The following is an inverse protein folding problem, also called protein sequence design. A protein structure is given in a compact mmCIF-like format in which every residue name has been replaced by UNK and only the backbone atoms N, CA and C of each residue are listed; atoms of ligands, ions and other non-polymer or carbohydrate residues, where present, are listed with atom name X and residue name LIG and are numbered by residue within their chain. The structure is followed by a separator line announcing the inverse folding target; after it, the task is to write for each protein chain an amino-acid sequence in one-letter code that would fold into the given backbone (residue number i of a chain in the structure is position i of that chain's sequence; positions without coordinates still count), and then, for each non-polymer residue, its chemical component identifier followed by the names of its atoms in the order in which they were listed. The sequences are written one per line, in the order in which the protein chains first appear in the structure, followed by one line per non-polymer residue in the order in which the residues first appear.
data_IF_390765939610
#
_entry.id   IF_390765939610
#
_cell.length_a   1.000
_cell.length_b   1.000
_cell.length_c   1.000
_cell.angle_alpha   90.00
_cell.angle_beta   90.00
_cell.angle_gamma   90.00
#
_symmetry.space_group_name_H-M   'P 1'
#
loop_
_entity.id
_entity.type
_entity.pdbx_description
1 polymer ?
#
# COMPACT_ATOMS: atom_id res chain seq x y z
N UNK A 1 1.31 22.01 1.71
CA UNK A 1 0.30 21.30 1.90
C UNK A 1 0.73 19.99 2.65
N UNK A 2 0.09 19.47 3.67
CA UNK A 2 -0.05 18.06 4.18
C UNK A 2 0.42 17.04 3.31
N UNK A 3 1.15 16.38 3.42
CA UNK A 3 0.94 14.89 2.72
C UNK A 3 0.42 13.94 3.30
N UNK A 4 -0.67 13.45 2.28
CA UNK A 4 -1.38 12.36 2.57
C UNK A 4 -0.83 11.00 1.52
N UNK A 5 -1.31 10.14 1.84
CA UNK A 5 -0.37 8.75 0.34
C UNK A 5 -1.50 8.65 -0.27
N UNK A 6 -2.94 8.53 -0.46
CA UNK A 6 -4.01 8.56 -0.80
C UNK A 6 -5.21 9.96 0.35
N UNK A 7 -6.05 9.85 -0.81
CA UNK A 7 -7.38 10.40 -0.93
C UNK A 7 -8.34 9.13 -1.26
N UNK A 8 -9.57 9.15 -0.42
CA UNK A 8 -10.23 7.82 -0.81
C UNK A 8 -11.65 8.62 -0.38
N UNK A 9 -12.55 8.59 -1.50
CA UNK A 9 -13.72 9.39 -1.91
C UNK A 9 -14.96 8.47 -2.27
N UNK A 10 -16.34 8.76 -1.16
CA UNK A 10 -17.39 8.42 -1.39
C UNK A 10 -18.35 9.21 -1.29
N UNK A 11 -19.44 9.04 -1.97
CA UNK A 11 -20.50 10.31 -1.91
C UNK A 11 -21.18 9.68 -0.54
N UNK A 12 -21.66 8.51 -0.02
CA UNK A 12 -22.56 8.07 0.85
C UNK A 12 -21.86 7.54 2.31
N UNK A 13 -22.18 7.99 3.31
CA UNK A 13 -21.64 7.73 4.66
C UNK A 13 -21.65 5.63 4.39
N UNK A 14 -22.58 5.19 3.80
CA UNK A 14 -23.10 3.79 3.70
C UNK A 14 -22.17 2.95 2.53
N UNK A 15 -21.59 4.10 1.78
CA UNK A 15 -20.32 3.60 1.46
C UNK A 15 -18.92 3.45 1.42
N UNK A 16 -18.71 4.77 2.34
CA UNK A 16 -17.30 4.57 3.15
C UNK A 16 -17.16 3.78 4.32
N UNK A 17 -18.46 3.33 5.02
CA UNK A 17 -18.63 2.52 6.20
C UNK A 17 -17.66 1.32 5.87
N UNK A 18 -17.76 0.35 4.88
CA UNK A 18 -16.84 -0.70 4.54
C UNK A 18 -15.21 -0.29 4.20
N UNK A 19 -15.38 0.88 3.92
CA UNK A 19 -13.51 1.32 4.19
C UNK A 19 -13.04 1.72 5.15
N UNK A 20 -13.93 2.14 6.11
CA UNK A 20 -13.00 2.41 7.39
C UNK A 20 -12.95 1.31 8.44
N UNK A 21 -14.16 0.30 7.97
CA UNK A 21 -13.83 -1.50 8.60
C UNK A 21 -12.50 -1.67 8.17
N UNK A 22 -12.45 -1.74 6.76
CA UNK A 22 -10.88 -2.43 6.28
C UNK A 22 -9.56 -1.46 7.33
N UNK A 23 -9.94 -0.14 7.18
CA UNK A 23 -9.16 0.73 7.92
C UNK A 23 -9.35 0.46 9.85
N UNK A 24 -10.00 -0.70 10.20
CA UNK A 24 -10.31 -0.50 11.59
C UNK A 24 -8.43 -0.44 12.69
N UNK A 25 -7.53 -1.07 12.29
CA UNK A 25 -5.96 -1.17 12.61
C UNK A 25 -5.28 0.59 12.58
N UNK A 26 -6.07 1.27 11.98
CA UNK A 26 -5.69 3.01 11.94
C UNK A 26 -6.25 3.86 13.17
N UNK A 27 -5.94 4.72 13.28
CA UNK A 27 -6.40 5.86 14.09
C UNK A 27 -6.89 6.99 13.36
N UNK A 28 -8.84 6.77 13.30
CA UNK A 28 -9.30 7.98 12.64
C UNK A 28 -9.58 9.43 13.59
N UNK A 29 -9.19 10.11 12.68
CA UNK A 29 -9.66 11.78 13.28
C UNK A 29 -10.73 12.60 12.49
N UNK A 30 -11.44 13.32 12.90
CA UNK A 30 -11.95 14.07 12.36
C UNK A 30 -11.24 15.49 11.79
N UNK A 31 -11.50 15.76 10.33
CA UNK A 31 -10.78 17.00 9.93
C UNK A 31 -12.16 18.18 9.53
N UNK A 32 -11.82 19.22 10.02
CA UNK A 32 -13.14 20.71 9.68
C UNK A 32 -12.73 20.46 7.93
N UNK A 33 -14.27 20.43 7.43
CA UNK A 33 -14.02 20.40 6.10
C UNK A 33 -15.29 21.16 5.72
N UNK A 34 -15.46 22.21 4.79
CA UNK A 34 -16.71 23.30 4.47
C UNK A 34 -17.87 22.45 4.32
N UNK A 35 -17.89 21.28 3.53
CA UNK A 35 -19.52 20.49 3.79
C UNK A 35 -18.86 19.06 3.97
N UNK A 36 -20.12 17.97 3.55
CA UNK A 36 -19.57 16.71 4.04
C UNK A 36 -18.83 16.16 4.78
N UNK A 37 -17.61 15.15 5.11
CA UNK A 37 -17.35 14.59 6.51
C UNK A 37 -15.73 14.37 5.60
N UNK A 38 -14.58 14.72 6.32
CA UNK A 38 -13.21 14.51 6.39
C UNK A 38 -12.80 13.89 7.51
N UNK A 39 -12.03 12.72 6.93
CA UNK A 39 -11.77 11.97 7.95
C UNK A 39 -9.92 11.51 8.11
N UNK A 40 -9.05 11.56 8.75
CA UNK A 40 -8.09 11.07 8.88
C UNK A 40 -7.56 10.38 9.36
N UNK A 41 -7.58 9.00 8.36
CA UNK A 41 -6.80 7.86 9.15
C UNK A 41 -5.40 7.12 9.06
N UNK A 42 -4.63 7.44 10.39
CA UNK A 42 -3.47 7.41 10.25
C UNK A 42 -3.32 6.28 10.99
N UNK A 43 -1.89 5.15 10.39
CA UNK A 43 -0.73 3.80 11.01
C UNK A 43 0.32 4.14 10.71
N UNK A 44 1.17 4.65 11.59
CA UNK A 44 2.60 4.86 10.95
C UNK A 44 2.86 6.05 10.17
N UNK A 45 3.86 5.92 8.84
CA UNK A 45 3.44 6.62 7.77
C UNK A 45 2.15 6.76 7.03
N UNK A 46 1.61 5.68 7.01
CA UNK A 46 0.72 5.90 6.44
C UNK A 46 -0.69 6.65 6.90
N UNK A 47 -0.78 7.42 5.80
CA UNK A 47 -1.85 9.02 6.07
C UNK A 47 -2.82 8.50 4.87
N UNK A 48 -3.96 8.39 4.98
CA UNK A 48 -5.33 8.61 4.04
C UNK A 48 -6.41 8.94 4.53
N UNK A 49 -6.57 10.36 3.76
CA UNK A 49 -7.81 11.13 3.93
C UNK A 49 -8.83 10.70 3.63
N UNK A 50 -10.17 10.21 4.23
CA UNK A 50 -11.35 10.04 3.73
C UNK A 50 -12.11 11.20 3.37
N UNK A 51 -12.83 11.49 2.59
CA UNK A 51 -14.30 11.77 2.12
C UNK A 51 -15.36 11.31 1.75
N UNK A 52 -16.23 11.60 2.77
CA UNK A 52 -17.83 11.78 2.30
C UNK A 52 -18.68 12.86 1.73
N UNK A 53 -18.48 12.73 0.63
CA UNK A 53 -19.26 14.62 0.15
C UNK A 53 -20.36 14.71 -0.50
N UNK A 54 -21.48 13.81 0.23
CA UNK A 54 -22.70 13.68 -0.69
C UNK A 54 -22.83 13.65 -1.90
N UNK A 55 -24.12 13.25 -2.35
CA UNK A 55 -24.21 12.70 -3.30
C UNK A 55 -24.25 14.05 -4.79
N UNK A 56 -23.86 13.78 -5.94
CA UNK A 56 -23.76 14.41 -7.45
C UNK A 56 -22.30 15.13 -7.50
N UNK A 57 -22.08 15.71 -8.53
CA UNK A 57 -21.32 15.93 -9.39
C UNK A 57 -20.30 17.55 -8.47
N UNK A 58 -21.18 18.25 -7.84
CA UNK A 58 -20.77 19.61 -7.22
C UNK A 58 -20.54 19.26 -6.01
N UNK A 59 -21.35 18.39 -5.21
CA UNK A 59 -20.89 18.09 -3.79
C UNK A 59 -19.54 17.20 -3.82
N UNK A 60 -19.04 16.44 -5.03
CA UNK A 60 -17.83 15.47 -5.13
C UNK A 60 -16.60 16.51 -5.13
N UNK A 61 -16.66 16.84 -6.41
CA UNK A 61 -16.14 18.19 -7.21
C UNK A 61 -15.44 19.36 -5.71
N UNK A 62 -16.49 20.13 -5.54
CA UNK A 62 -16.56 20.90 -4.52
C UNK A 62 -15.29 20.12 -3.41
N UNK A 63 -15.50 19.39 -2.36
CA UNK A 63 -14.89 18.69 -1.69
C UNK A 63 -13.47 18.09 -1.61
N UNK A 64 -13.59 17.36 -3.26
CA UNK A 64 -12.18 17.19 -3.65
C UNK A 64 -11.59 18.32 -4.22
N UNK A 65 -11.39 19.07 -4.74
CA UNK A 65 -11.02 20.72 -4.82
C UNK A 65 -10.49 20.85 -3.93
N UNK A 66 -11.47 21.11 -2.38
CA UNK A 66 -10.92 21.83 -1.21
C UNK A 66 -9.93 20.54 -0.85
N UNK A 67 -10.21 19.36 -0.47
CA UNK A 67 -8.81 18.69 -0.11
C UNK A 67 -7.97 18.72 -0.88
N UNK A 68 -7.76 18.87 -2.24
CA UNK A 68 -6.23 18.34 -2.93
C UNK A 68 -5.79 20.22 -3.29
N UNK A 69 -6.37 21.18 -2.55
CA UNK A 69 -5.85 22.42 -2.31
C UNK A 69 -5.35 22.69 -1.18
N UNK A 70 -5.13 21.54 -0.08
CA UNK A 70 -4.69 21.47 1.47
C UNK A 70 -3.54 20.41 1.36
N UNK A 71 -3.67 19.41 0.61
CA UNK A 71 -3.04 18.16 0.70
C UNK A 71 -2.53 17.55 -0.71
N UNK A 72 -1.39 17.04 -0.60
CA UNK A 72 -0.61 16.34 -1.65
C UNK A 72 -0.99 15.37 -1.24
N UNK A 73 -1.19 14.57 -2.89
CA UNK A 73 -1.54 13.04 -2.86
C UNK A 73 -1.23 12.34 -3.78
N UNK A 74 -0.70 10.84 -3.59
CA UNK A 74 -0.28 10.27 -4.92
C UNK A 74 -1.33 9.72 -5.39
N UNK A 75 -2.43 9.48 -4.91
CA UNK A 75 -3.86 8.88 -5.62
C UNK A 75 -5.09 9.58 -5.11
N UNK A 76 -6.24 9.50 -6.02
CA UNK A 76 -7.43 9.66 -5.58
C UNK A 76 -8.07 8.13 -6.15
N UNK A 77 -9.11 7.87 -5.12
CA UNK A 77 -9.79 6.58 -5.17
C UNK A 77 -11.12 7.09 -4.86
N UNK A 78 -12.13 7.07 -5.89
CA UNK A 78 -13.27 6.60 -5.75
C UNK A 78 -13.82 5.61 -5.59
N UNK A 79 -14.73 5.58 -4.06
CA UNK A 79 -15.35 4.06 -4.22
C UNK A 79 -17.05 4.47 -3.98
N UNK A 80 -17.67 3.53 -4.60
CA UNK A 80 -19.34 3.64 -4.57
C UNK A 80 -20.07 2.27 -5.21
N UNK A 81 -21.12 2.97 -5.46
CA UNK A 81 -21.83 1.85 -6.28
C UNK A 81 -22.24 2.90 -7.37
N UNK A 82 -22.84 1.80 -8.40
CA UNK A 82 -23.24 2.39 -9.52
C UNK A 82 -24.35 1.83 -10.48
N UNK A 83 -25.41 2.26 -11.28
CA UNK A 83 -26.19 1.56 -12.13
C UNK A 83 -25.34 0.60 -13.34
N UNK A 84 -25.67 -0.46 -13.75
CA UNK A 84 -25.18 -1.44 -15.10
C UNK A 84 -26.06 -0.98 -16.00
N UNK A 85 -24.96 -0.76 -17.53
CA UNK A 85 -25.62 -0.63 -18.51
C UNK A 85 -25.21 -1.69 -19.45
N UNK A 86 -24.26 -2.30 -18.81
CA UNK A 86 -24.23 -3.32 -20.04
C UNK A 86 -24.71 -5.00 -19.40
N UNK A 87 -24.89 -5.63 -20.58
CA UNK A 87 -25.62 -7.00 -20.39
C UNK A 87 -25.11 -7.84 -19.62
N UNK A 88 -23.84 -7.64 -19.77
CA UNK A 88 -22.86 -9.29 -19.33
C UNK A 88 -22.75 -8.53 -17.53
N UNK A 89 -23.13 -7.25 -17.16
CA UNK A 89 -23.01 -6.95 -16.04
C UNK A 89 -23.86 -7.59 -14.76
N UNK A 90 -23.34 -7.62 -14.06
CA UNK A 90 -24.23 -8.44 -12.80
C UNK A 90 -24.47 -7.44 -11.54
N UNK A 91 -25.41 -7.21 -10.62
CA UNK A 91 -25.78 -7.13 -9.51
C UNK A 91 -24.53 -7.55 -8.64
N UNK A 92 -23.74 -7.01 -7.86
CA UNK A 92 -22.02 -7.71 -7.36
C UNK A 92 -21.00 -7.67 -7.30
N UNK A 93 -21.29 -7.43 -9.43
CA UNK A 93 -20.17 -7.26 -10.01
C UNK A 93 -19.06 -5.79 -9.68
N UNK A 94 -18.04 -5.51 -10.04
CA UNK A 94 -17.19 -4.51 -9.64
C UNK A 94 -16.22 -3.87 -11.26
N UNK A 95 -17.19 -2.82 -11.51
CA UNK A 95 -16.67 -1.55 -12.63
C UNK A 95 -15.62 -0.82 -12.32
N UNK A 96 -14.17 -1.38 -12.54
CA UNK A 96 -13.11 -0.34 -12.36
C UNK A 96 -13.02 0.63 -13.78
N UNK A 97 -13.57 1.76 -13.07
CA UNK A 97 -13.04 3.10 -14.32
C UNK A 97 -11.95 2.90 -14.84
N UNK A 98 -11.57 3.43 -15.88
CA UNK A 98 -10.30 3.78 -16.83
C UNK A 98 -11.07 4.77 -18.16
N UNK A 99 -12.25 5.21 -18.52
CA UNK A 99 -12.80 6.43 -18.98
C UNK A 99 -13.54 6.76 -18.49
N UNK A 100 -14.04 8.38 -18.46
CA UNK A 100 -15.04 9.00 -17.51
C UNK A 100 -15.65 9.85 -18.64
N UNK A 101 -16.69 10.20 -19.00
CA UNK A 101 -17.62 10.74 -19.64
C UNK A 101 -19.24 11.42 -18.86
N UNK A 102 -19.19 12.90 -18.79
CA UNK A 102 -20.30 13.35 -18.65
C UNK A 102 -21.18 13.57 -19.72
N UNK A 103 -22.23 12.07 -18.90
CA UNK A 103 -23.21 12.21 -19.94
C UNK A 103 -24.56 12.78 -19.63
N UNK A 104 -24.24 14.02 -19.00
CA UNK A 104 -25.44 15.00 -18.87
C UNK A 104 -25.03 16.35 -19.44
N UNK A 105 -24.23 16.47 -20.11
CA UNK A 105 -23.60 17.30 -20.82
C UNK A 105 -24.13 17.29 -22.37
N UNK A 106 -24.86 18.53 -22.79
CA UNK A 106 -25.31 19.02 -24.48
C UNK A 106 -24.79 19.83 -25.03
N UNK A 107 -23.60 20.21 -25.31
CA UNK A 107 -23.12 21.16 -25.84
C UNK A 107 -23.34 20.95 -27.69
N UNK A 108 -24.05 19.97 -28.26
CA UNK A 108 -24.17 19.76 -29.90
C UNK A 108 -24.31 21.04 -30.31
N UNK A 109 -25.55 21.74 -29.78
CA UNK A 109 -26.27 23.28 -30.57
C UNK A 109 -24.72 24.25 -30.91
N UNK A 110 -23.58 24.11 -30.13
CA UNK A 110 -22.01 24.86 -30.43
C UNK A 110 -21.37 23.80 -31.47
N UNK A 111 -21.74 22.35 -32.07
CA UNK A 111 -20.88 21.69 -32.60
C UNK A 111 -19.90 20.98 -31.98
N UNK A 112 -20.22 20.88 -30.87
CA UNK A 112 -19.66 19.35 -29.45
C UNK A 112 -20.14 17.92 -29.57
N UNK A 113 -19.47 17.26 -29.35
CA UNK A 113 -20.12 15.87 -29.19
C UNK A 113 -20.78 15.84 -28.21
N UNK A 114 -21.98 14.53 -27.94
CA UNK A 114 -22.81 14.29 -26.92
C UNK A 114 -21.69 13.91 -25.62
N UNK A 115 -22.23 14.64 -24.29
CA UNK A 115 -20.88 14.60 -23.27
C UNK A 115 -19.92 15.35 -23.09
N UNK A 116 -19.69 15.89 -24.29
CA UNK A 116 -18.14 17.25 -24.49
C UNK A 116 -19.10 18.30 -23.66
N UNK A 117 -18.27 18.81 -22.68
CA UNK A 117 -18.51 20.50 -22.04
C UNK A 117 -17.67 21.26 -22.94
N UNK A 118 -17.73 22.67 -23.36
CA UNK A 118 -17.34 23.25 -24.23
C UNK A 118 -15.98 23.73 -23.56
N UNK A 119 -14.61 23.14 -24.48
CA UNK A 119 -13.54 23.42 -23.73
C UNK A 119 -12.93 22.43 -22.87
N UNK A 120 -13.66 21.48 -22.72
CA UNK A 120 -12.91 20.34 -21.86
C UNK A 120 -12.63 18.58 -23.01
N UNK A 121 -11.73 18.02 -22.64
CA UNK A 121 -11.74 17.06 -23.85
C UNK A 121 -13.37 16.25 -23.30
N UNK A 122 -13.72 15.28 -24.00
CA UNK A 122 -14.71 14.64 -24.51
C UNK A 122 -15.14 13.30 -23.55
N UNK A 123 -13.52 12.79 -22.88
CA UNK A 123 -13.45 12.06 -21.82
C UNK A 123 -12.17 11.81 -20.87
N UNK A 124 -12.14 11.27 -20.01
CA UNK A 124 -11.14 11.63 -18.74
C UNK A 124 -10.91 10.43 -18.58
N UNK A 125 -9.27 9.90 -18.94
CA UNK A 125 -9.03 8.84 -19.16
C UNK A 125 -7.98 8.44 -17.76
N UNK A 126 -7.73 7.32 -17.25
CA UNK A 126 -6.83 7.11 -15.89
C UNK A 126 -5.60 7.44 -16.76
N UNK A 127 -4.93 7.62 -15.20
CA UNK A 127 -3.13 7.75 -15.59
C UNK A 127 -2.59 7.24 -15.75
N UNK A 128 -1.58 6.93 -16.51
CA UNK A 128 -0.43 5.90 -16.99
C UNK A 128 0.21 4.89 -16.03
N UNK A 129 0.11 5.69 -14.93
CA UNK A 129 1.15 5.17 -13.33
C UNK A 129 0.04 3.66 -12.63
N UNK A 130 -1.72 4.16 -13.33
CA UNK A 130 -2.78 2.95 -12.53
C UNK A 130 -2.57 1.88 -13.61
N UNK A 131 -2.05 1.61 -15.18
CA UNK A 131 -2.09 0.49 -16.21
C UNK A 131 -1.70 -0.72 -15.33
N UNK A 132 -0.43 -0.74 -15.02
CA UNK A 132 -0.10 -2.20 -14.70
C UNK A 132 -1.07 -2.16 -13.41
N UNK A 133 -0.99 -1.59 -12.30
CA UNK A 133 -1.60 -1.76 -11.17
C UNK A 133 -3.07 -2.82 -11.35
N UNK A 134 -3.69 -1.61 -12.15
CA UNK A 134 -5.29 -2.30 -12.32
C UNK A 134 -5.19 -3.37 -13.46
N UNK A 135 -4.10 -3.54 -14.19
CA UNK A 135 -4.64 -4.90 -14.97
C UNK A 135 -4.01 -6.58 -14.38
N UNK A 136 -3.52 -5.65 -13.01
CA UNK A 136 -3.31 -6.81 -12.08
C UNK A 136 -4.36 -7.60 -10.76
N UNK A 137 -5.54 -6.67 -11.15
CA UNK A 137 -6.68 -6.94 -10.93
C UNK A 137 -6.92 -8.41 -10.74
N UNK A 138 -8.20 -8.80 -10.26
CA UNK A 138 -8.64 -10.34 -10.38
C UNK A 138 -10.01 -10.97 -10.17
N UNK A 139 -10.91 -11.07 -10.16
CA UNK A 139 -11.81 -12.00 -9.97
C UNK A 139 -11.96 -12.37 -8.47
N UNK A 140 -12.75 -11.99 -7.62
CA UNK A 140 -13.49 -12.94 -6.54
C UNK A 140 -14.07 -13.83 -6.55
N UNK A 141 -13.96 -14.83 -6.22
CA UNK A 141 -14.79 -16.29 -6.08
C UNK A 141 -15.94 -16.04 -6.93
N UNK A 142 -16.56 -14.94 -6.58
CA UNK A 142 -18.36 -14.68 -6.86
C UNK A 142 -18.44 -13.73 -7.51
N UNK A 143 -17.59 -12.54 -7.54
CA UNK A 143 -17.75 -11.45 -8.28
C UNK A 143 -16.33 -11.28 -9.33
N UNK A 144 -17.63 -10.45 -9.95
CA UNK A 144 -16.35 -10.39 -11.47
C UNK A 144 -16.02 -9.06 -11.64
N UNK A 145 -14.58 -8.64 -11.87
CA UNK A 145 -13.99 -7.10 -12.41
C UNK A 145 -14.11 -6.84 -13.73
N UNK A 146 -14.70 -5.63 -14.03
CA UNK A 146 -15.17 -4.97 -15.21
C UNK A 146 -14.18 -3.91 -15.64
N UNK A 147 -13.60 -3.63 -16.37
CA UNK A 147 -12.41 -2.43 -16.69
C UNK A 147 -13.02 -1.73 -17.60
N UNK A 148 -13.73 -0.24 -17.53
CA UNK A 148 -13.72 0.66 -19.19
C UNK A 148 -14.62 1.92 -18.38
N UNK A 149 -15.40 2.44 -19.52
CA UNK A 149 -16.42 3.17 -19.32
C UNK A 149 -17.29 3.75 -18.59
N UNK A 150 -17.29 4.57 -17.47
CA UNK A 150 -18.35 5.22 -16.32
C UNK A 150 -18.52 6.36 -17.11
N UNK A 151 -20.03 6.32 -17.09
CA UNK A 151 -20.71 7.63 -17.39
C UNK A 151 -21.15 8.51 -15.73
N UNK A 152 -20.94 9.90 -16.02
CA UNK A 152 -22.02 10.40 -14.83
C UNK A 152 -22.36 11.37 -15.04
N UNK A 153 -23.22 12.05 -14.22
CA UNK A 153 -24.55 12.90 -14.23
C UNK A 153 -24.76 13.33 -12.98
N UNK A 154 -25.85 14.86 -13.10
CA UNK A 154 -26.70 14.04 -11.62
C UNK A 154 -27.88 13.91 -11.47
N UNK A 155 -28.52 13.33 -12.58
CA UNK A 155 -29.48 12.26 -12.09
C UNK A 155 -29.40 10.83 -12.15
N UNK A 156 -30.09 10.11 -11.43
CA UNK A 156 -30.11 9.35 -10.92
C UNK A 156 -30.71 8.47 -12.10
N UNK A 157 -30.06 7.06 -12.44
CA UNK A 157 -29.85 6.18 -13.83
C UNK A 157 -31.57 5.53 -13.59
N UNK A 158 -32.46 5.62 -13.89
CA UNK A 158 -33.35 4.99 -14.08
C UNK A 158 -34.03 4.31 -15.65
N UNK A 159 -34.13 3.44 -15.98
CA UNK A 159 -34.35 2.30 -17.26
C UNK A 159 -34.75 3.12 -18.27
N UNK A 160 -35.40 4.31 -18.70
CA UNK A 160 -35.36 5.45 -19.21
C UNK A 160 -34.57 6.49 -19.61
N UNK A 161 -33.71 6.74 -18.63
CA UNK A 161 -32.24 7.16 -18.68
C UNK A 161 -31.33 6.00 -19.32
N UNK A 162 -31.39 4.23 -19.04
CA UNK A 162 -30.18 3.63 -19.18
C UNK A 162 -30.29 3.26 -20.55
N UNK A 163 -31.74 3.61 -21.42
CA UNK A 163 -31.72 3.10 -22.55
C UNK A 163 -31.38 4.10 -23.66
N UNK A 164 -31.46 5.39 -23.46
CA UNK A 164 -30.54 6.48 -23.88
C UNK A 164 -29.39 6.27 -23.72
N UNK A 165 -28.92 6.05 -22.47
CA UNK A 165 -27.72 6.03 -22.42
C UNK A 165 -26.43 4.99 -22.88
N UNK A 166 -27.53 4.14 -22.86
CA UNK A 166 -26.36 2.74 -23.89
C UNK A 166 -26.84 3.21 -25.58
N UNK A 167 -27.64 3.42 -25.75
CA UNK A 167 -27.87 4.24 -27.38
C UNK A 167 -26.42 5.14 -27.83
N UNK A 168 -26.43 6.04 -26.66
CA UNK A 168 -25.92 7.32 -27.03
C UNK A 168 -24.04 7.31 -27.01
N UNK A 169 -24.18 6.05 -26.19
CA UNK A 169 -22.96 5.66 -25.44
C UNK A 169 -22.28 4.46 -25.42
N UNK A 170 -22.20 3.73 -26.45
CA UNK A 170 -21.90 2.18 -26.87
C UNK A 170 -21.10 2.04 -26.17
N UNK A 171 -21.04 0.89 -25.49
CA UNK A 171 -19.70 0.26 -25.04
C UNK A 171 -19.03 0.67 -23.57
N UNK A 172 -20.41 1.52 -23.04
CA UNK A 172 -20.31 2.48 -21.52
C UNK A 172 -20.71 0.89 -20.27
N UNK A 173 -19.82 0.65 -19.51
CA UNK A 173 -20.55 0.07 -18.07
C UNK A 173 -21.30 0.36 -17.73
N UNK A 174 -21.02 1.19 -16.74
CA UNK A 174 -22.19 1.58 -15.50
C UNK A 174 -21.82 3.42 -15.60
N UNK A 175 -22.63 4.22 -14.90
CA UNK A 175 -23.55 4.91 -14.78
C UNK A 175 -23.58 5.43 -13.05
N UNK A 176 -23.01 6.20 -12.65
CA UNK A 176 -23.02 6.76 -11.52
C UNK A 176 -23.18 8.56 -11.61
N UNK A 177 -22.99 9.53 -10.33
CA UNK A 177 -23.43 10.83 -10.27
C UNK A 177 -22.08 11.63 -9.73
N UNK A 178 -21.09 10.83 -9.73
CA UNK A 178 -19.24 11.44 -9.41
C UNK A 178 -18.18 11.33 -9.97
N UNK A 179 -18.01 10.14 -10.79
CA UNK A 179 -16.75 9.83 -10.96
C UNK A 179 -16.45 10.54 -12.04
N UNK A 180 -16.82 11.03 -13.46
CA UNK A 180 -16.46 12.35 -14.26
C UNK A 180 -15.96 13.17 -13.31
N UNK A 181 -16.53 14.21 -12.65
CA UNK A 181 -16.61 15.14 -11.84
C UNK A 181 -14.95 15.42 -11.29
N UNK A 182 -15.00 13.71 -10.31
CA UNK A 182 -13.74 13.38 -10.04
C UNK A 182 -12.41 13.44 -10.43
N UNK A 183 -12.74 12.85 -11.26
CA UNK A 183 -11.68 12.69 -12.37
C UNK A 183 -11.19 14.01 -13.08
N UNK A 184 -11.98 14.33 -13.39
CA UNK A 184 -11.78 16.09 -14.02
C UNK A 184 -11.30 17.56 -12.94
N UNK A 185 -11.69 16.92 -12.02
CA UNK A 185 -10.82 17.61 -10.64
C UNK A 185 -9.65 17.07 -10.53
N UNK A 186 -9.32 15.80 -10.50
CA UNK A 186 -7.68 15.21 -10.19
C UNK A 186 -7.06 15.38 -11.36
N UNK A 187 -7.77 15.59 -12.75
CA UNK A 187 -6.74 15.56 -13.99
C UNK A 187 -6.34 17.01 -13.69
N UNK A 188 -7.01 18.29 -13.22
CA UNK A 188 -6.76 19.43 -13.25
C UNK A 188 -5.02 19.70 -12.19
N UNK A 189 -5.45 18.88 -11.04
CA UNK A 189 -4.34 18.97 -9.64
C UNK A 189 -3.26 17.97 -10.23
N UNK A 190 -3.24 17.45 -11.75
CA UNK A 190 -2.70 16.61 -12.10
C UNK A 190 -2.20 14.91 -11.03
N UNK A 191 -3.15 14.88 -10.64
CA UNK A 191 -3.20 13.64 -9.27
C UNK A 191 -3.95 12.17 -9.87
N UNK A 192 -3.35 11.03 -10.37
CA UNK A 192 -4.11 9.77 -10.42
C UNK A 192 -5.09 9.66 -9.75
N UNK A 193 -6.38 9.40 -10.63
CA UNK A 193 -7.48 9.23 -9.80
C UNK A 193 -8.52 7.56 -10.89
N UNK A 194 -9.11 6.98 -10.17
CA UNK A 194 -9.69 5.72 -10.65
C UNK A 194 -10.56 5.83 -9.78
N UNK A 195 -12.08 4.92 -10.24
CA UNK A 195 -13.25 4.60 -9.43
C UNK A 195 -13.20 3.25 -9.22
N UNK A 196 -13.81 2.69 -8.63
CA UNK A 196 -14.14 1.47 -7.99
C UNK A 196 -16.10 1.77 -7.61
N UNK A 197 -16.41 1.27 -8.90
CA UNK A 197 -18.08 0.75 -8.64
C UNK A 197 -18.46 -0.35 -8.81
N UNK A 198 -19.05 -0.75 -7.50
CA UNK A 198 -19.97 -2.14 -7.62
C UNK A 198 -21.44 -1.96 -7.66
N UNK A 199 -21.63 -2.53 -8.73
CA UNK A 199 -22.87 -2.88 -9.44
C UNK A 199 -24.26 -2.84 -8.36
N UNK A 200 -25.28 -2.08 -8.17
CA UNK A 200 -26.45 -2.17 -7.31
C UNK A 200 -27.58 -3.00 -8.10
N UNK A 201 -27.39 -2.18 -9.55
CA UNK A 201 -28.77 -2.71 -9.93
C UNK A 201 -28.64 -2.76 -11.63
N UNK A 202 -29.13 -3.43 -11.99
CA UNK A 202 -28.91 -3.39 -14.00
C UNK A 202 -30.15 -3.06 -14.55
N UNK A 203 -29.41 -1.82 -15.73
CA UNK A 203 -30.80 -1.77 -16.96
C UNK A 203 -31.68 -3.30 -17.29
N UNK A 204 -32.81 -2.99 -17.13
CA UNK A 204 -33.94 -4.05 -18.29
C UNK A 204 -34.89 -4.67 -16.93
N UNK A 205 -34.37 -4.71 -15.63
CA UNK A 205 -34.95 -5.29 -14.61
C UNK A 205 -36.05 -5.19 -13.76
N UNK A 206 -36.30 -3.88 -13.77
CA UNK A 206 -36.78 -3.33 -12.55
C UNK A 206 -37.76 -1.91 -12.76
N UNK A 207 -38.60 -2.00 -11.86
CA UNK A 207 -39.43 -0.27 -11.71
C UNK A 207 -38.31 0.65 -11.22
N UNK A 208 -38.07 1.97 -11.19
CA UNK A 208 -37.67 3.20 -10.34
C UNK A 208 -37.53 3.21 -8.84
N UNK A 209 -38.98 3.11 -8.36
CA UNK A 209 -38.71 2.52 -6.78
C UNK A 209 -38.27 1.18 -6.66
N UNK A 210 -38.42 0.69 -7.58
CA UNK A 210 -37.92 -0.90 -7.13
C UNK A 210 -36.15 -0.76 -7.07
N UNK A 211 -35.61 -0.16 -7.89
CA UNK A 211 -34.05 0.29 -8.18
C UNK A 211 -34.08 0.98 -7.04
N UNK A 212 -34.41 1.53 -6.54
CA UNK A 212 -34.24 2.74 -5.39
C UNK A 212 -34.67 2.06 -4.08
N UNK A 213 -35.47 0.95 -3.72
CA UNK A 213 -35.55 0.07 -2.70
C UNK A 213 -34.24 -0.98 -3.31
N UNK A 214 -34.11 -1.54 -3.68
CA UNK A 214 -32.63 -2.57 -4.24
C UNK A 214 -31.59 -1.67 -3.83
N UNK A 215 -31.36 -0.50 -4.40
CA UNK A 215 -30.08 0.05 -3.52
C UNK A 215 -30.26 0.35 -2.22
N UNK A 216 -31.00 0.93 -1.52
CA UNK A 216 -30.86 0.98 0.00
C UNK A 216 -30.44 -0.03 0.66
N UNK A 217 -31.00 -1.14 -0.11
CA UNK A 217 -30.66 -2.68 0.86
C UNK A 217 -29.62 -3.03 0.85
N UNK A 218 -28.87 -3.33 -0.72
CA UNK A 218 -27.90 -3.93 -1.11
C UNK A 218 -26.83 -3.03 -0.91
N UNK A 219 -26.66 -1.53 -0.63
CA UNK A 219 -25.55 -0.58 -0.86
C UNK A 219 -24.48 -0.82 -0.23
N UNK A 220 -24.53 -1.52 1.41
CA UNK A 220 -23.39 -1.95 2.16
C UNK A 220 -22.82 -2.66 1.82
N UNK A 221 -23.56 -4.23 1.03
CA UNK A 221 -22.70 -5.50 0.76
C UNK A 221 -22.03 -5.10 -0.55
N UNK A 222 -22.42 -4.46 -1.43
CA UNK A 222 -22.09 -4.26 -2.95
C UNK A 222 -20.85 -3.19 -2.81
N UNK A 223 -20.70 -2.06 -1.88
CA UNK A 223 -19.88 -1.27 -1.69
C UNK A 223 -18.57 -2.03 -0.73
N UNK A 224 -18.57 -3.18 0.13
CA UNK A 224 -17.25 -4.11 0.59
C UNK A 224 -16.46 -4.74 -0.98
N UNK A 225 -17.20 -4.56 -1.87
CA UNK A 225 -16.05 -5.06 -3.02
C UNK A 225 -15.22 -3.71 -3.13
N UNK A 226 -15.78 -2.93 -3.69
CA UNK A 226 -15.15 -1.52 -3.94
C UNK A 226 -13.79 -1.32 -2.88
N UNK A 227 -14.54 -0.86 -1.54
CA UNK A 227 -13.66 -0.67 -0.51
C UNK A 227 -12.48 -2.27 -0.32
N UNK A 228 -12.95 -3.28 -0.43
CA UNK A 228 -11.31 -4.46 -0.98
C UNK A 228 -10.31 -4.06 -1.79
N UNK A 229 -11.00 -3.51 -2.70
CA UNK A 229 -10.50 -3.80 -3.96
C UNK A 229 -9.93 -2.22 -3.68
N UNK A 230 -10.79 -1.39 -3.13
CA UNK A 230 -9.63 -0.14 -3.13
C UNK A 230 -8.17 -0.21 -2.13
N UNK A 231 -8.22 -0.99 -1.29
CA UNK A 231 -7.13 -1.18 -0.23
C UNK A 231 -5.83 -1.91 -1.26
N UNK A 232 -6.64 -3.25 -2.40
CA UNK A 232 -5.63 -4.02 -3.02
C UNK A 232 -4.85 -3.23 -3.99
N UNK A 233 -5.20 -1.34 -4.21
CA UNK A 233 -5.30 -0.66 -5.27
C UNK A 233 -3.99 -0.04 -4.76
N UNK A 234 -4.28 0.48 -3.52
CA UNK A 234 -3.42 1.50 -2.85
C UNK A 234 -2.53 0.98 -2.27
N UNK A 235 -2.36 -0.72 -1.83
CA UNK A 235 -0.84 -1.29 -1.86
C UNK A 235 -0.52 -1.51 -3.51
N UNK A 236 -0.76 -1.89 -4.16
CA UNK A 236 -0.12 -1.79 -5.48
C UNK A 236 0.32 -0.34 -6.14
N UNK A 237 -0.30 0.30 -5.73
CA UNK A 237 0.15 2.05 -6.23
C UNK A 237 1.19 2.21 -5.44
N UNK A 238 1.95 1.67 -3.89
CA UNK A 238 2.54 1.91 -2.79
C UNK A 238 2.32 3.15 -2.28
N UNK A 239 0.72 3.22 -2.31
CA UNK A 239 -0.35 4.32 -1.50
C UNK A 239 -0.44 4.17 -0.15
N UNK A 240 0.15 2.85 0.07
CA UNK A 240 -0.42 2.07 1.49
C UNK A 240 1.11 1.45 1.78
N UNK A 241 1.85 2.09 2.32
CA UNK A 241 3.26 1.82 2.78
C UNK A 241 3.37 0.47 4.03
N UNK A 242 3.08 -0.48 3.56
CA UNK A 242 2.96 -1.78 4.11
C UNK A 242 3.28 -2.71 3.10
N UNK A 243 4.40 -2.91 2.90
CA UNK A 243 5.01 -4.05 1.87
C UNK A 243 4.26 -5.05 2.12
N UNK A 244 3.55 -6.13 1.52
CA UNK A 244 3.07 -7.27 1.49
C UNK A 244 4.20 -7.92 1.14
N UNK A 245 4.90 -8.65 2.10
CA UNK A 245 6.17 -9.74 1.50
C UNK A 245 4.94 -10.89 1.31
N UNK A 246 4.96 -11.62 0.07
CA UNK A 246 4.48 -13.03 -0.60
C UNK A 246 4.06 -14.53 1.37
N UNK A 247 5.45 -13.88 1.60
CA UNK A 247 5.97 -15.47 2.68
C UNK A 247 6.25 -14.85 4.39
N UNK A 248 5.83 -13.50 4.72
CA UNK A 248 6.33 -12.72 5.71
C UNK A 248 6.08 -11.46 6.27
N UNK A 249 6.35 -10.91 7.51
CA UNK A 249 5.44 -9.50 8.07
C UNK A 249 6.14 -8.30 7.14
N UNK A 250 5.54 -7.14 7.13
CA UNK A 250 5.35 -6.08 6.19
C UNK A 250 6.96 -5.73 6.02
N UNK A 251 7.36 -5.18 5.06
CA UNK A 251 8.65 -4.65 4.58
C UNK A 251 7.97 -3.14 4.58
N UNK A 252 8.82 -2.53 5.44
CA UNK A 252 9.01 -0.62 5.68
C UNK A 252 9.63 0.41 5.02
N UNK A 253 10.85 -0.69 4.55
CA UNK A 253 12.03 -0.15 3.75
C UNK A 253 12.37 -0.39 2.75
N UNK A 254 12.58 0.02 1.83
CA UNK A 254 12.87 -0.04 0.29
C UNK A 254 14.47 -0.25 -0.01
N UNK A 255 14.88 -1.07 -0.59
CA UNK A 255 16.49 -1.10 -0.84
C UNK A 255 16.80 0.04 -0.75
N UNK A 256 16.52 0.85 -1.52
CA UNK A 256 16.80 2.46 -1.80
C UNK A 256 17.32 2.98 -0.49
N UNK A 257 16.24 2.76 0.25
CA UNK A 257 15.50 3.58 1.55
C UNK A 257 17.13 3.16 2.55
N UNK A 258 17.13 1.57 2.61
CA UNK A 258 17.76 1.05 3.38
C UNK A 258 19.17 1.51 2.97
N UNK A 259 19.48 1.36 1.83
CA UNK A 259 21.29 1.67 1.24
C UNK A 259 21.30 3.53 1.91
N UNK A 260 20.20 4.17 1.57
CA UNK A 260 20.43 5.57 2.19
C UNK A 260 20.43 5.59 3.32
N UNK A 261 20.11 5.01 4.42
CA UNK A 261 20.06 5.01 6.02
C UNK A 261 21.78 4.26 6.04
N UNK A 262 22.36 3.84 5.41
CA UNK A 262 23.38 3.56 5.65
C UNK A 262 24.27 4.45 5.00
N UNK A 263 24.28 5.06 3.85
CA UNK A 263 24.75 6.28 3.55
C UNK A 263 25.29 7.52 4.67
N UNK A 264 23.56 7.78 5.01
CA UNK A 264 23.63 8.65 6.23
C UNK A 264 24.93 8.45 7.61
N UNK A 265 24.31 7.27 8.13
CA UNK A 265 25.46 6.53 9.22
C UNK A 265 27.07 6.85 8.60
N UNK A 266 27.12 6.20 7.67
CA UNK A 266 28.23 6.51 7.56
C UNK A 266 29.06 7.64 7.23
N UNK A 267 28.15 9.01 6.82
CA UNK A 267 29.26 10.18 7.00
C UNK A 267 29.11 10.46 8.09
N UNK A 268 27.81 10.27 8.91
CA UNK A 268 28.28 10.64 10.15
C UNK A 268 28.98 9.60 11.68
N UNK A 269 29.29 8.76 10.81
CA UNK A 269 30.43 8.27 11.83
C UNK A 269 31.90 8.07 11.18
N UNK A 270 32.05 8.65 9.94
CA UNK A 270 33.11 10.03 9.48
C UNK A 270 33.05 11.55 9.76
N UNK A 271 32.24 11.76 10.56
CA UNK A 271 32.07 13.28 10.81
C UNK A 271 31.99 13.94 9.39
N UNK A 272 31.52 13.84 8.48
CA UNK A 272 31.42 14.34 7.30
C UNK A 272 30.59 15.57 7.22
N UNK A 273 30.46 16.50 6.45
CA UNK A 273 30.05 17.85 6.48
C UNK A 273 28.91 17.80 5.04
N UNK A 274 27.58 18.05 5.26
CA UNK A 274 26.52 17.63 4.17
C UNK A 274 27.24 17.84 2.92
N UNK A 275 26.70 17.64 1.66
CA UNK A 275 27.05 17.87 0.30
C UNK A 275 26.02 19.12 -0.09
N UNK A 276 26.54 20.28 -0.93
CA UNK A 276 25.73 21.65 -1.16
C UNK A 276 24.79 21.16 -2.46
N UNK A 277 25.53 19.88 -3.44
CA UNK A 277 24.71 19.61 -4.40
C UNK A 277 24.68 18.28 -4.63
N UNK A 278 23.33 17.77 -4.22
CA UNK A 278 22.21 16.68 -3.81
C UNK A 278 21.44 16.06 -5.20
N UNK A 279 22.01 15.04 -6.23
CA UNK A 279 21.54 15.00 -7.54
C UNK A 279 20.05 14.18 -6.80
N UNK A 280 18.87 14.98 -7.63
CA UNK A 280 17.39 15.18 -7.38
C UNK A 280 16.97 13.28 -7.33
N UNK A 281 17.37 12.76 -8.43
CA UNK A 281 16.53 11.83 -9.40
C UNK A 281 16.66 10.18 -8.89
N UNK A 282 17.84 10.26 -7.87
CA UNK A 282 17.81 9.27 -7.02
C UNK A 282 17.16 8.80 -5.68
N UNK A 283 16.81 9.76 -5.12
CA UNK A 283 16.63 10.32 -3.30
C UNK A 283 14.99 10.78 -3.29
N UNK A 284 14.56 10.30 -4.45
CA UNK A 284 12.52 10.70 -4.42
C UNK A 284 12.12 9.71 -2.84
N UNK A 285 12.64 8.60 -2.97
CA UNK A 285 11.88 7.35 -1.77
C UNK A 285 12.23 8.07 -0.47
N UNK A 286 13.08 8.26 -0.35
CA UNK A 286 13.93 9.16 1.00
C UNK A 286 13.11 10.35 1.25
N UNK A 287 12.79 11.01 0.25
CA UNK A 287 12.01 12.57 0.80
C UNK A 287 11.22 12.15 1.63
N UNK A 288 10.22 10.97 0.96
CA UNK A 288 9.35 10.97 1.93
C UNK A 288 8.99 10.43 3.35
N UNK A 289 10.40 9.84 3.62
CA UNK A 289 10.85 9.06 4.96
C UNK A 289 11.15 10.41 5.84
N UNK A 290 11.76 11.55 5.17
CA UNK A 290 12.07 13.01 5.80
C UNK A 290 11.03 13.75 6.10
N UNK A 291 9.84 13.63 5.40
CA UNK A 291 8.65 14.54 5.09
C UNK A 291 8.24 15.38 6.61
N UNK A 292 7.86 14.30 7.56
CA UNK A 292 8.34 14.60 9.22
C UNK A 292 9.16 15.29 10.00
N UNK A 293 10.26 15.35 9.22
CA UNK A 293 11.11 16.00 9.56
C UNK A 293 11.03 17.75 9.59
N UNK A 294 11.78 18.75 10.50
CA UNK A 294 12.00 20.19 9.50
C UNK A 294 12.92 19.86 8.10
N UNK A 295 12.32 21.08 8.08
CA UNK A 295 12.73 21.70 6.77
C UNK A 295 14.57 21.55 6.57
N UNK A 296 15.05 22.43 7.44
CA UNK A 296 16.27 22.12 7.99
C UNK A 296 17.16 21.13 8.09
N UNK A 297 16.57 20.34 8.95
CA UNK A 297 17.02 18.95 9.53
C UNK A 297 16.95 17.82 7.63
N UNK A 298 15.60 17.66 7.58
CA UNK A 298 15.39 17.31 6.05
C UNK A 298 16.87 17.74 4.81
N UNK A 299 17.09 18.89 4.87
CA UNK A 299 18.16 19.20 3.91
C UNK A 299 19.83 18.92 3.94
N UNK A 300 19.95 19.00 5.76
CA UNK A 300 21.44 18.83 6.06
C UNK A 300 21.16 16.87 6.29
N UNK A 301 20.21 16.07 6.42
CA UNK A 301 20.22 14.83 6.11
C UNK A 301 20.42 14.02 4.54
N UNK A 302 19.95 15.30 3.88
CA UNK A 302 19.98 14.65 2.51
C UNK A 302 21.17 15.13 2.34
N UNK A 303 22.19 16.09 2.09
CA UNK A 303 23.49 16.47 2.23
C UNK A 303 24.66 15.37 2.81
N UNK A 304 24.19 15.24 4.19
CA UNK A 304 24.70 13.98 4.63
C UNK A 304 24.88 13.01 3.60
N UNK A 305 23.36 12.50 2.99
CA UNK A 305 23.33 11.07 2.27
C UNK A 305 24.49 11.28 1.13
N UNK A 306 24.01 11.76 0.68
CA UNK A 306 24.82 12.13 -0.52
C UNK A 306 26.73 12.38 -0.41
N UNK A 307 27.35 13.00 0.71
CA UNK A 307 28.52 12.93 1.22
C UNK A 307 28.91 11.55 1.53
N UNK A 308 27.88 10.67 2.11
CA UNK A 308 28.24 8.83 2.31
C UNK A 308 28.58 8.07 1.36
N UNK A 309 27.35 9.12 0.29
CA UNK A 309 27.41 8.32 -1.23
C UNK A 309 28.89 8.30 -1.45
N UNK A 310 29.38 9.56 -1.51
CA UNK A 310 30.42 10.02 -2.25
C UNK A 310 31.79 9.59 -1.50
N UNK A 311 31.61 9.28 -0.33
CA UNK A 311 32.94 8.90 0.18
C UNK A 311 33.26 7.25 0.41
N UNK A 312 31.86 6.17 0.23
CA UNK A 312 31.51 4.83 -0.44
C UNK A 312 32.34 4.68 -1.77
N UNK A 313 32.39 5.14 -2.42
CA UNK A 313 32.19 5.81 -3.71
C UNK A 313 34.15 5.89 -4.33
N UNK A 314 34.73 6.92 -3.42
CA UNK A 314 35.76 7.03 -3.39
C UNK A 314 36.60 6.68 -2.61
N UNK A 315 36.52 5.40 -0.71
CA UNK A 315 37.13 5.38 -0.10
C UNK A 315 36.80 4.02 -0.07
N UNK A 316 36.45 2.94 -0.77
CA UNK A 316 35.80 1.82 -0.70
C UNK A 316 36.52 0.30 0.58
N UNK A 317 36.98 1.21 1.32
CA UNK A 317 38.01 0.59 2.69
C UNK A 317 37.43 1.34 3.68
N UNK A 318 36.45 2.66 3.20
CA UNK A 318 35.82 3.28 4.60
C UNK A 318 34.90 2.33 5.72
N UNK A 319 35.09 2.62 6.43
CA UNK A 319 34.55 1.40 7.62
C UNK A 319 33.24 1.60 8.41
N UNK A 320 32.67 0.93 8.42
CA UNK A 320 30.94 1.64 9.67
C UNK A 320 30.60 0.02 10.31
N UNK A 321 30.87 -0.12 11.48
CA UNK A 321 30.09 -1.34 12.13
C UNK A 321 28.82 -1.15 12.42
N UNK A 322 27.99 -2.04 12.24
CA UNK A 322 26.39 -2.38 12.83
C UNK A 322 26.43 -1.64 14.47
N UNK A 323 27.32 -1.37 15.52
CA UNK A 323 26.92 -1.22 16.33
C UNK A 323 27.42 0.67 16.09
N UNK A 324 28.45 1.22 15.18
CA UNK A 324 28.56 2.66 15.37
C UNK A 324 26.89 3.08 14.67
N UNK A 325 26.57 1.94 13.55
CA UNK A 325 25.39 2.10 12.72
C UNK A 325 24.33 2.52 13.62
N UNK A 326 23.80 1.60 14.82
CA UNK A 326 23.22 2.25 16.07
C UNK A 326 22.65 3.21 16.65
N UNK A 327 24.63 3.45 17.19
CA UNK A 327 24.70 4.84 18.03
C UNK A 327 24.42 5.56 17.33
N UNK A 328 24.73 6.06 15.90
CA UNK A 328 24.48 7.36 15.25
C UNK A 328 23.11 7.17 14.63
N UNK A 329 22.37 6.65 14.84
CA UNK A 329 20.89 5.97 14.80
C UNK A 329 20.20 6.55 15.81
N UNK A 330 20.58 6.43 17.00
CA UNK A 330 19.93 6.55 18.24
C UNK A 330 20.05 8.27 18.58
N UNK A 331 20.74 8.64 18.10
CA UNK A 331 21.16 9.99 18.49
C UNK A 331 20.04 10.85 16.70
N UNK A 332 20.61 10.48 15.31
CA UNK A 332 19.68 10.70 14.46
C UNK A 332 17.83 10.75 14.72
N UNK A 333 17.32 9.73 15.54
CA UNK A 333 15.61 9.41 16.00
C UNK A 333 15.13 10.44 16.47
N UNK A 334 16.23 11.41 17.60
CA UNK A 334 16.02 12.07 18.19
C UNK A 334 15.13 13.70 17.60
N UNK A 335 15.82 13.57 16.59
CA UNK A 335 14.42 15.08 15.32
C UNK A 335 13.92 14.09 14.81
N UNK A 336 12.82 12.85 15.72
CA UNK A 336 11.22 13.04 15.36
C UNK A 336 10.56 13.04 16.40
N UNK A 337 9.40 13.72 16.11
CA UNK A 337 8.28 13.61 17.84
C UNK A 337 8.13 12.59 18.07
N UNK A 338 7.67 13.00 19.48
CA UNK A 338 7.57 11.67 20.29
C UNK A 338 6.42 10.99 20.16
N UNK A 339 5.61 11.57 19.08
CA UNK A 339 4.55 10.44 18.46
C UNK A 339 4.62 9.80 17.63
N UNK A 340 5.33 10.46 16.95
CA UNK A 340 6.24 9.81 15.46
C UNK A 340 7.12 8.31 15.84
N UNK A 341 7.89 8.55 17.28
CA UNK A 341 8.80 7.68 17.57
C UNK A 341 8.16 6.32 17.88
N UNK A 342 6.96 5.94 17.87
CA UNK A 342 6.42 4.54 17.95
C UNK A 342 6.30 3.88 17.02
N UNK A 343 6.37 4.18 15.74
CA UNK A 343 5.86 3.72 14.38
C UNK A 343 7.32 2.84 13.84
N UNK A 344 8.10 2.60 13.06
CA UNK A 344 9.04 2.34 12.09
C UNK A 344 9.90 3.44 11.65
N UNK A 345 10.43 4.25 12.50
CA UNK A 345 11.75 5.11 11.99
C UNK A 345 12.18 4.49 10.86
N UNK A 346 12.59 5.15 9.85
CA UNK A 346 13.45 5.43 9.32
C UNK A 346 14.59 6.52 9.40
N UNK A 347 16.13 6.84 10.20
CA UNK A 347 16.97 4.99 9.52
C UNK A 347 16.57 4.04 10.30
N UNK A 348 16.53 2.74 9.95
CA UNK A 348 15.82 1.60 10.34
C UNK A 348 16.90 0.76 11.24
N UNK A 349 16.74 0.45 11.89
CA UNK A 349 17.84 -0.70 12.74
C UNK A 349 18.54 -1.33 12.04
N UNK A 350 20.22 -1.69 12.38
CA UNK A 350 21.42 -2.46 12.01
C UNK A 350 20.81 -3.42 12.10
N UNK A 351 19.92 -4.30 13.04
CA UNK A 351 19.33 -5.59 12.91
C UNK A 351 18.39 -5.97 11.29
N UNK A 352 17.54 -4.90 11.35
CA UNK A 352 16.81 -5.08 10.07
C UNK A 352 17.27 -4.62 8.88
N UNK A 353 18.26 -3.98 8.50
CA UNK A 353 19.42 -3.99 7.50
C UNK A 353 19.88 -5.25 7.11
N UNK A 354 20.12 -5.74 8.34
CA UNK A 354 20.98 -6.92 8.08
C UNK A 354 20.11 -7.98 8.04
N UNK A 355 18.87 -8.66 8.12
CA UNK A 355 18.06 -9.07 7.89
C UNK A 355 17.34 -8.79 6.16
N UNK A 356 17.56 -7.56 5.53
CA UNK A 356 17.20 -7.14 4.11
C UNK A 356 18.42 -7.55 3.27
N UNK A 357 19.75 -7.48 3.92
CA UNK A 357 20.97 -8.22 2.67
C UNK A 357 21.44 -9.17 3.55
N UNK A 358 21.24 -10.39 3.24
CA UNK A 358 21.27 -11.90 3.06
C UNK A 358 21.79 -12.28 4.28
N UNK A 359 21.44 -11.18 5.72
CA UNK A 359 21.46 -11.97 6.91
C UNK A 359 22.95 -11.02 7.64
N UNK A 360 23.59 -10.73 7.02
CA UNK A 360 25.08 -10.53 7.26
C UNK A 360 25.13 -9.09 6.87
N UNK A 361 25.77 -7.95 8.28
CA UNK A 361 26.42 -6.79 7.96
C UNK A 361 27.14 -6.57 6.80
N UNK A 362 28.32 -7.37 6.30
CA UNK A 362 29.11 -7.25 5.29
C UNK A 362 28.43 -7.26 3.88
N UNK A 363 27.50 -8.00 4.28
CA UNK A 363 26.65 -7.92 2.56
C UNK A 363 26.15 -6.60 2.38
N UNK A 364 25.56 -5.93 3.96
CA UNK A 364 24.69 -4.71 3.54
C UNK A 364 25.87 -4.09 2.79
N UNK A 365 27.28 -3.93 4.11
CA UNK A 365 28.21 -2.74 3.74
C UNK A 365 28.74 -2.80 1.87
N UNK A 366 28.54 -4.12 1.74
CA UNK A 366 29.14 -4.57 0.02
C UNK A 366 27.61 -4.16 -1.03
N UNK A 367 26.41 -3.75 -0.08
CA UNK A 367 25.61 -3.41 -1.34
C UNK A 367 25.39 -1.59 -1.18
N UNK A 368 26.56 -1.31 -0.60
CA UNK A 368 27.24 0.41 -0.47
C UNK A 368 28.01 0.92 -1.27
N UNK A 369 28.74 -0.34 -1.87
CA UNK A 369 30.19 -0.35 -2.65
C UNK A 369 31.08 0.17 -1.58
N UNK A 370 31.01 -0.11 -0.27
CA UNK A 370 32.27 -0.61 0.81
C UNK A 370 33.09 -2.01 0.77
N UNK A 371 34.30 -2.04 0.59
CA UNK A 371 35.21 -3.55 0.63
C UNK A 371 35.22 -4.13 2.61
N UNK A 372 34.00 -4.65 2.78
CA UNK A 372 34.31 -5.16 4.23
C UNK A 372 35.68 -6.36 4.31
N UNK A 373 36.30 -5.77 5.56
CA UNK A 373 37.41 -6.45 5.94
C UNK A 373 37.14 -7.69 6.25
N UNK A 374 38.02 -8.70 5.70
CA UNK A 374 37.71 -10.26 5.81
C UNK A 374 37.60 -10.32 7.17
N UNK A 375 35.90 -10.51 7.69
CA UNK A 375 36.15 -11.34 9.02
C UNK A 375 36.03 -12.78 9.02
N UNK A 376 36.10 -13.58 10.06
CA UNK A 376 35.78 -15.24 10.20
C UNK A 376 35.39 -15.44 8.86
N UNK A 377 36.15 -16.31 7.85
CA UNK A 377 35.49 -17.41 7.02
C UNK A 377 34.16 -17.60 7.26
N UNK A 378 33.31 -17.97 6.53
CA UNK A 378 31.71 -18.48 6.92
C UNK A 378 31.77 -19.47 7.43
N UNK A 379 31.21 -19.28 8.68
CA UNK A 379 31.25 -20.54 9.47
C UNK A 379 30.64 -21.30 8.93
N UNK A 380 31.01 -22.74 8.53
CA UNK A 380 30.31 -23.50 8.25
C UNK A 380 29.46 -23.76 9.29
N UNK A 381 28.12 -24.63 8.38
CA UNK A 381 27.21 -24.42 9.28
C UNK A 381 27.48 -25.51 10.37
N UNK A 382 27.13 -24.85 11.89
CA UNK A 382 27.17 -25.80 13.14
C UNK A 382 26.94 -26.94 13.06
N UNK A 383 25.70 -26.88 12.13
CA UNK A 383 24.95 -28.31 12.10
C UNK A 383 24.09 -28.63 10.64
N UNK A 384 24.05 -29.65 9.73
CA UNK A 384 24.32 -29.82 8.55
C UNK A 384 22.65 -30.22 8.62
N UNK A 385 21.98 -30.97 7.46
CA UNK A 385 20.78 -30.49 7.36
C UNK A 385 20.43 -31.85 7.70
N UNK A 386 21.01 -33.10 7.53
CA UNK A 386 20.98 -34.54 9.01
C UNK A 386 20.80 -34.08 10.26
N UNK A 387 21.84 -33.35 10.87
CA UNK A 387 21.59 -32.76 12.05
C UNK A 387 20.55 -32.21 12.62
N UNK A 388 19.80 -31.24 11.65
CA UNK A 388 18.41 -30.81 11.66
C UNK A 388 17.57 -31.55 11.72
N UNK A 389 17.48 -32.85 11.08
CA UNK A 389 16.43 -34.00 10.81
C UNK A 389 16.10 -34.81 12.00
N UNK A 390 17.64 -34.98 12.79
CA UNK A 390 18.05 -35.64 12.98
C UNK A 390 17.27 -35.34 15.11
N UNK A 391 17.08 -33.96 14.87
CA UNK A 391 17.04 -33.26 16.21
C UNK A 391 15.44 -33.20 16.57
N UNK A 392 14.74 -32.88 15.38
CA UNK A 392 13.46 -33.09 15.02
C UNK A 392 13.13 -34.24 15.50
N UNK A 393 13.70 -35.53 14.71
CA UNK A 393 13.21 -36.64 14.87
C UNK A 393 13.19 -37.42 16.16
N UNK A 394 14.58 -36.93 16.72
CA UNK A 394 14.59 -37.33 17.83
C UNK A 394 13.20 -36.61 19.32
N UNK A 395 13.40 -35.44 18.72
CA UNK A 395 12.30 -35.00 20.12
C UNK A 395 10.65 -35.33 19.78
N UNK A 396 10.00 -35.75 18.28
CA UNK A 396 8.92 -36.46 17.94
C UNK A 396 8.72 -37.77 18.47
N UNK A 397 9.99 -38.93 18.47
CA UNK A 397 10.12 -39.74 19.42
C UNK A 397 9.80 -40.01 20.85
N UNK A 398 10.88 -38.71 21.84
CA UNK A 398 10.51 -38.39 23.07
C UNK A 398 9.07 -37.98 23.22
N UNK A 399 8.57 -37.28 22.28
CA UNK A 399 6.82 -36.33 22.73
C UNK A 399 5.95 -37.51 22.25
N UNK A 400 6.31 -39.03 21.44
CA UNK A 400 5.29 -39.91 21.55
C UNK A 400 5.71 -40.74 22.92
N UNK A 401 6.85 -40.48 22.89
CA UNK A 401 7.30 -41.73 24.96
C UNK A 401 6.15 -41.16 26.17
N UNK A 402 6.15 -39.65 25.70
CA UNK A 402 6.04 -38.94 26.93
C UNK A 402 4.18 -38.91 26.50
N UNK A 403 3.16 -39.44 25.73
CA UNK A 403 2.01 -39.10 25.25
C UNK A 403 1.96 -37.90 24.85
N UNK A 404 2.26 -36.95 24.49
CA UNK A 404 2.56 -35.48 24.05
C UNK A 404 2.60 -35.26 22.68
N UNK A 405 2.02 -33.87 22.32
CA UNK A 405 1.79 -33.42 20.97
C UNK A 405 3.14 -32.63 20.71
N UNK A 406 4.13 -33.13 19.59
CA UNK A 406 5.21 -32.40 18.76
C UNK A 406 4.86 -30.56 19.09
N UNK A 407 5.45 -29.72 20.05
CA UNK A 407 5.11 -28.44 19.47
C UNK A 407 6.38 -27.40 19.72
N UNK A 408 6.29 -26.98 19.02
CA UNK A 408 7.47 -25.64 19.04
C UNK A 408 8.12 -25.05 20.23
N UNK A 409 6.79 -24.63 21.21
CA UNK A 409 7.07 -24.49 22.73
C UNK A 409 7.83 -25.28 23.06
N UNK A 410 7.41 -26.80 23.17
CA UNK A 410 7.89 -27.88 24.40
C UNK A 410 9.26 -28.40 24.04
N UNK A 411 9.95 -27.78 22.39
CA UNK A 411 11.16 -28.74 21.51
C UNK A 411 11.85 -27.44 22.38
N UNK A 412 11.73 -26.08 23.24
CA UNK A 412 13.14 -25.97 23.59
C UNK A 412 13.00 -26.21 25.21
N UNK A 413 12.27 -26.46 25.83
CA UNK A 413 12.26 -27.25 26.79
C UNK A 413 12.83 -28.92 26.59
N UNK A 414 12.38 -29.46 26.24
CA UNK A 414 12.71 -31.15 25.81
C UNK A 414 14.46 -31.19 25.60
N UNK A 415 14.92 -29.89 24.46
CA UNK A 415 16.71 -29.40 24.52
C UNK A 415 17.03 -29.70 25.92
N UNK A 416 16.40 -28.83 26.56
CA UNK A 416 16.75 -28.12 28.43
C UNK A 416 17.46 -29.28 29.23
N UNK A 417 15.81 -29.99 28.89
CA UNK A 417 15.89 -30.71 30.00
C UNK A 417 16.70 -32.50 29.85
N UNK A 418 16.70 -32.52 28.99
CA UNK A 418 17.60 -33.65 28.33
C UNK A 418 19.43 -33.30 27.59
N UNK A 419 19.56 -32.18 27.98
CA UNK A 419 20.81 -31.76 28.72
C UNK A 419 21.40 -31.50 26.84
N UNK A 420 20.89 -31.38 25.77
CA UNK A 420 21.06 -31.42 24.47
C UNK A 420 21.22 -30.08 24.29
N UNK A 421 21.21 -28.73 24.53
CA UNK A 421 21.34 -27.76 24.48
C UNK A 421 22.61 -27.18 24.23
N UNK A 422 22.84 -27.09 23.10
CA UNK A 422 24.35 -26.54 22.03
C UNK A 422 24.84 -27.23 21.31
N UNK A 423 24.25 -29.12 21.55
CA UNK A 423 24.32 -30.30 20.51
C UNK A 423 23.47 -30.03 19.57
N UNK A 424 22.67 -29.87 19.78
CA UNK A 424 21.24 -29.85 18.55
C UNK A 424 21.11 -28.73 18.50
N UNK A 425 20.47 -28.44 16.75
CA UNK A 425 20.00 -26.92 16.65
C UNK A 425 18.75 -26.45 17.28
N UNK A 426 18.96 -25.36 17.58
CA UNK A 426 17.58 -24.56 18.70
C UNK A 426 16.42 -24.76 17.40
N UNK A 427 15.21 -24.58 18.60
CA UNK A 427 13.51 -24.36 17.72
C UNK A 427 13.98 -23.01 16.50
N UNK A 428 14.53 -22.29 17.16
CA UNK A 428 14.29 -20.68 16.19
C UNK A 428 15.83 -21.19 14.84
N UNK A 429 16.22 -22.10 15.38
CA UNK A 429 17.20 -22.46 13.38
C UNK A 429 16.30 -23.30 13.04
N UNK A 430 15.55 -24.28 13.96
CA UNK A 430 14.89 -25.18 12.53
C UNK A 430 13.83 -24.38 12.16
N UNK A 431 13.19 -23.47 13.27
CA UNK A 431 12.18 -22.12 11.84
C UNK A 431 12.92 -21.81 10.60
N UNK A 432 14.00 -21.17 10.95
CA UNK A 432 14.40 -20.48 9.67
C UNK A 432 14.87 -21.40 8.62
N UNK A 433 15.04 -22.35 9.05
CA UNK A 433 15.75 -23.55 8.25
C UNK A 433 14.64 -24.00 6.69
N UNK A 434 13.77 -24.39 7.59
CA UNK A 434 12.37 -25.05 6.98
C UNK A 434 11.05 -24.36 6.97
N UNK A 435 11.18 -23.09 7.38
CA UNK A 435 10.37 -21.87 7.01
C UNK A 435 9.40 -21.57 7.89
N UNK A 436 8.68 -23.33 8.50
CA UNK A 436 7.76 -23.40 9.79
C UNK A 436 8.17 -24.50 10.56
N UNK A 437 7.20 -24.46 11.77
CA UNK A 437 7.15 -25.87 12.82
C UNK A 437 6.68 -26.80 11.67
N UNK A 438 5.75 -26.17 11.83
CA UNK A 438 5.03 -27.89 10.69
C UNK A 438 5.81 -28.13 9.63
N UNK A 439 6.46 -27.29 9.09
CA UNK A 439 7.08 -27.91 7.77
C UNK A 439 8.02 -28.51 8.00
N UNK A 440 8.80 -28.42 9.22
CA UNK A 440 10.18 -29.30 9.81
C UNK A 440 9.63 -30.50 9.75
N UNK A 441 8.45 -30.44 10.88
CA UNK A 441 7.45 -31.99 11.37
C UNK A 441 7.68 -32.76 10.05
N UNK A 442 6.73 -32.17 9.28
CA UNK A 442 6.87 -32.91 7.66
C UNK A 442 7.51 -33.35 6.85
N UNK A 443 9.39 -32.54 7.01
CA UNK A 443 10.54 -32.70 6.80
C UNK A 443 11.00 -34.04 7.41
N UNK A 444 10.73 -34.12 8.54
CA UNK A 444 11.26 -35.39 8.99
C UNK A 444 10.45 -36.54 9.37
N UNK A 445 9.37 -36.60 8.56
CA UNK A 445 8.76 -37.64 8.67
C UNK A 445 8.92 -38.28 7.26
N UNK A 446 8.76 -37.49 5.98
CA UNK A 446 9.14 -38.06 5.14
C UNK A 446 10.35 -38.72 4.85
N UNK A 447 10.53 -39.96 4.59
CA UNK A 447 11.53 -40.81 4.15
C UNK A 447 12.17 -40.79 3.18
N UNK A 448 13.50 -39.93 2.65
CA UNK A 448 14.33 -40.59 1.72
C UNK A 448 14.66 -41.93 1.35
#
# INVERSE_FOLDING_TARGET
MTNVNAIVVAAMKDEMKPMLSQLEDLTVTSVSAPHGKAQLARKGRSRILLLTTGVGMVAASSLLSWALAQYSTRIVISIGSAGGLDSALKVGDLVVGTRYINCGADATAFGYDVGQVPGQPMYFDIHESLAEPLAQLRDQSDQTVHVGTVLSSDSFVTEDIAQRLITQFPGALSADMESQALAQVAQGFDVPFVSLRSISDVAGGQTASDQAETFKTTVSDVANLAAKTAIDVLWRTGALDVERSAHGPAQHFSTTSLRAAMYLMLARAHNLEPATDVPVDDMEDITSHLADLPEDVRDHTLGLVVAGYELAKTDTNATLTAKKYDEHRAQFVENYSEEDRKGFLWPPTSQTVIKRFNGYWNDALASIGLTPRRGRSRGGLKFTTDDYLFAIRSYIVDSQREHRQPSFNNYSTWLTDSGNYGKLPSGAAIRQRFGSWREALTAAQTRS
#
